data_IF_123031461746
#
_entry.id   IF_123031461746
#
_cell.length_a   1.000
_cell.length_b   1.000
_cell.length_c   1.000
_cell.angle_alpha   90.00
_cell.angle_beta   90.00
_cell.angle_gamma   90.00
#
_symmetry.space_group_name_H-M   'P 1'
#
loop_
_entity.id
_entity.type
_entity.pdbx_description
1 polymer ?
#
# COMPACT_ATOMS: atom_id res chain seq x y z
N UNK A 1 -4.45 49.29 -37.62
CA UNK A 1 -3.43 48.35 -36.60
C UNK A 1 -3.07 49.04 -35.09
N UNK A 2 -3.40 49.22 -34.30
CA UNK A 2 -3.26 49.02 -32.93
C UNK A 2 -3.73 48.78 -31.49
N UNK A 3 -3.17 47.28 -31.29
CA UNK A 3 -3.89 46.76 -30.02
C UNK A 3 -3.50 47.31 -29.04
N UNK A 4 -4.02 47.60 -28.01
CA UNK A 4 -4.11 47.59 -26.61
C UNK A 4 -5.51 47.04 -25.74
N UNK A 5 -4.44 46.34 -24.40
CA UNK A 5 -5.33 45.88 -23.39
C UNK A 5 -5.09 44.56 -22.84
N UNK A 6 -4.39 44.68 -21.81
CA UNK A 6 -3.83 43.37 -20.85
C UNK A 6 -5.39 42.87 -19.98
N UNK A 7 -5.32 42.20 -19.35
CA UNK A 7 -6.54 41.93 -17.94
C UNK A 7 -6.52 39.74 -17.70
N UNK A 8 -5.83 39.60 -17.47
CA UNK A 8 -5.23 38.05 -16.47
C UNK A 8 -6.97 37.91 -15.44
N UNK A 9 -7.16 37.05 -15.55
CA UNK A 9 -7.39 35.78 -14.28
C UNK A 9 -8.51 36.31 -13.64
N UNK A 10 -9.69 35.28 -13.56
CA UNK A 10 -9.65 34.58 -12.06
C UNK A 10 -10.70 33.57 -12.32
N UNK A 11 -9.96 32.58 -12.46
CA UNK A 11 -11.02 30.84 -12.03
C UNK A 11 -11.15 31.00 -10.75
N UNK A 12 -12.48 30.97 -10.19
CA UNK A 12 -13.05 30.83 -9.12
C UNK A 12 -12.78 28.88 -8.75
N UNK A 13 -12.37 28.60 -7.80
CA UNK A 13 -12.06 27.08 -6.80
C UNK A 13 -13.58 27.05 -6.68
N UNK A 14 -13.63 25.70 -6.68
CA UNK A 14 -14.60 25.33 -5.73
C UNK A 14 -13.80 24.23 -5.47
N UNK A 15 -14.14 24.63 -3.98
CA UNK A 15 -12.49 23.68 -3.27
C UNK A 15 -13.73 22.41 -2.35
N UNK A 16 -13.12 21.38 -2.91
CA UNK A 16 -13.72 19.91 -2.03
C UNK A 16 -12.20 20.18 -1.04
N UNK A 17 -12.74 20.76 0.20
CA UNK A 17 -11.74 20.20 0.93
C UNK A 17 -12.26 19.15 1.87
N UNK A 18 -11.90 17.68 1.34
CA UNK A 18 -12.29 16.89 2.32
C UNK A 18 -11.58 16.28 2.59
N UNK A 19 -11.40 16.18 3.97
CA UNK A 19 -10.15 15.99 5.05
C UNK A 19 -10.05 14.57 4.43
N UNK A 20 -8.64 13.99 4.56
CA UNK A 20 -7.87 12.75 4.66
C UNK A 20 -9.06 11.54 5.22
N UNK A 21 -9.14 11.09 3.71
CA UNK A 21 -8.85 9.53 3.41
C UNK A 21 -8.29 9.43 2.01
N UNK A 22 -7.24 8.37 2.66
CA UNK A 22 -6.58 7.39 1.87
C UNK A 22 -6.89 7.11 0.19
N UNK A 23 -6.50 8.13 -0.95
CA UNK A 23 -7.31 7.42 -2.24
C UNK A 23 -7.23 6.12 -2.04
N UNK A 24 -8.13 5.17 -2.51
CA UNK A 24 -8.43 4.03 -3.14
C UNK A 24 -8.08 4.33 -4.19
N UNK A 25 -6.95 4.26 -4.65
CA UNK A 25 -6.53 4.45 -6.48
C UNK A 25 -6.96 2.88 -6.96
N UNK A 26 -8.18 2.90 -7.22
CA UNK A 26 -8.50 1.53 -8.09
C UNK A 26 -8.39 1.93 -9.84
N UNK A 27 -6.91 2.50 -9.71
CA UNK A 27 -6.63 2.69 -11.24
C UNK A 27 -5.74 2.04 -12.00
N UNK A 28 -4.40 1.58 -11.24
CA UNK A 28 -3.13 1.05 -11.89
C UNK A 28 -2.78 0.09 -11.30
N UNK A 29 -2.96 -1.20 -11.78
CA UNK A 29 -2.91 -2.94 -11.65
C UNK A 29 -1.41 -3.14 -11.38
N UNK A 30 -0.46 -2.15 -11.09
CA UNK A 30 0.75 -2.70 -11.19
C UNK A 30 2.18 -2.25 -10.16
N UNK A 31 1.14 -1.25 -9.20
CA UNK A 31 1.91 -0.57 -7.83
C UNK A 31 1.56 -1.25 -6.78
N UNK A 32 2.73 -1.87 -6.05
CA UNK A 32 2.05 -1.91 -4.83
C UNK A 32 2.30 -0.79 -3.80
N UNK A 33 1.58 -0.28 -2.90
CA UNK A 33 1.31 0.77 -1.84
C UNK A 33 2.20 0.13 -0.89
N UNK A 34 2.94 1.65 -0.71
CA UNK A 34 4.39 1.75 0.92
C UNK A 34 4.15 0.50 1.95
N UNK A 35 2.99 0.16 2.41
CA UNK A 35 2.59 -0.40 3.43
C UNK A 35 3.07 -1.95 2.73
N UNK A 36 1.79 -2.34 1.63
CA UNK A 36 2.22 -3.84 1.14
C UNK A 36 3.49 -3.43 0.77
N UNK A 37 3.92 -2.92 -0.25
CA UNK A 37 5.54 -3.04 -0.29
C UNK A 37 6.56 -3.38 0.98
N UNK A 38 6.34 -3.17 2.21
CA UNK A 38 7.11 -3.17 3.20
C UNK A 38 6.84 -4.41 3.54
N UNK A 39 5.40 -4.50 3.83
CA UNK A 39 4.62 -6.14 4.30
C UNK A 39 5.76 -7.21 3.54
N UNK A 40 5.75 -7.09 2.18
CA UNK A 40 5.89 -8.02 1.05
C UNK A 40 7.51 -8.71 1.21
N UNK A 41 8.32 -6.93 1.57
CA UNK A 41 9.83 -6.90 1.99
C UNK A 41 9.76 -8.02 3.03
N UNK A 42 9.51 -8.04 4.22
CA UNK A 42 9.39 -8.24 5.58
C UNK A 42 9.26 -9.96 4.99
N UNK A 43 8.03 -10.27 4.28
CA UNK A 43 8.17 -11.46 4.42
C UNK A 43 9.04 -11.89 3.64
N UNK A 44 9.95 -12.00 2.56
CA UNK A 44 10.23 -12.59 1.63
C UNK A 44 11.68 -12.25 2.08
N UNK A 45 12.25 -11.38 3.25
CA UNK A 45 13.60 -11.80 4.38
C UNK A 45 13.46 -12.05 5.16
N UNK A 46 11.90 -13.28 5.53
CA UNK A 46 12.42 -14.21 6.79
C UNK A 46 12.43 -15.47 5.43
N UNK A 47 13.93 -15.96 6.21
CA UNK A 47 14.10 -17.28 6.14
C UNK A 47 13.41 -18.66 6.52
N UNK A 48 12.71 -18.39 7.15
CA UNK A 48 12.07 -19.83 7.87
C UNK A 48 11.23 -20.34 6.94
N UNK A 49 11.37 -21.68 7.58
CA UNK A 49 10.78 -22.54 7.13
C UNK A 49 9.23 -22.49 7.20
N UNK A 50 8.67 -22.19 8.25
CA UNK A 50 7.60 -22.13 8.57
C UNK A 50 6.98 -20.70 8.04
N UNK A 51 7.84 -19.98 7.81
CA UNK A 51 7.50 -18.07 7.48
C UNK A 51 7.26 -17.30 8.34
N UNK A 52 6.64 -16.06 8.06
CA UNK A 52 6.51 -15.04 9.28
C UNK A 52 5.68 -14.84 10.15
N UNK A 53 5.23 -14.92 11.27
CA UNK A 53 4.37 -14.65 11.65
C UNK A 53 4.36 -13.45 11.93
N UNK A 54 2.39 -12.99 12.11
CA UNK A 54 2.13 -11.99 11.79
C UNK A 54 2.26 -10.82 12.98
N UNK A 55 2.69 -11.26 14.51
CA UNK A 55 3.20 -10.42 15.40
C UNK A 55 4.54 -10.40 15.22
N UNK A 56 5.12 -11.02 14.85
CA UNK A 56 6.86 -10.82 13.62
C UNK A 56 6.59 -9.38 12.58
N UNK A 57 5.60 -9.10 11.98
CA UNK A 57 5.61 -8.78 11.03
C UNK A 57 5.07 -6.92 11.50
N UNK A 58 3.91 -6.74 12.74
CA UNK A 58 4.03 -5.90 13.70
C UNK A 58 5.01 -5.21 14.27
N UNK A 59 5.90 -6.46 14.65
CA UNK A 59 7.16 -5.54 15.11
C UNK A 59 8.49 -5.25 14.55
N UNK A 60 8.43 -5.82 12.71
CA UNK A 60 9.25 -5.34 12.05
C UNK A 60 9.07 -4.11 11.61
N UNK A 61 7.53 -3.70 11.45
CA UNK A 61 6.70 -2.80 10.58
C UNK A 61 6.25 -1.97 11.56
N UNK A 62 6.79 -1.52 12.87
CA UNK A 62 6.68 -0.28 14.16
C UNK A 62 6.12 1.15 13.44
N UNK A 63 6.68 1.25 11.86
CA UNK A 63 6.11 2.62 11.07
C UNK A 63 4.52 2.23 10.99
N UNK A 64 4.23 1.44 10.85
CA UNK A 64 3.26 0.89 9.60
C UNK A 64 1.83 0.27 10.87
N UNK A 65 0.46 0.73 10.77
CA UNK A 65 -0.95 0.34 11.85
C UNK A 65 -0.71 -0.76 11.54
N UNK A 66 -1.11 -1.42 12.73
CA UNK A 66 -1.65 -2.69 12.48
C UNK A 66 -2.38 -3.32 11.16
N UNK A 67 -4.01 -2.36 11.39
CA UNK A 67 -4.44 -1.91 10.38
C UNK A 67 -4.29 -2.24 8.94
N UNK A 68 -3.56 -1.21 8.47
CA UNK A 68 -2.60 -1.32 7.44
C UNK A 68 -1.53 -2.29 6.77
N UNK A 69 -1.49 -3.30 8.11
CA UNK A 69 -0.53 -4.25 7.86
C UNK A 69 -1.66 -5.34 7.35
N UNK A 70 -2.92 -5.63 7.92
CA UNK A 70 -3.68 -6.60 7.64
C UNK A 70 -4.21 -6.24 6.66
N UNK A 71 -4.56 -5.05 6.18
CA UNK A 71 -4.94 -5.08 4.71
C UNK A 71 -4.45 -4.89 3.68
N UNK A 72 -2.99 -4.65 4.18
CA UNK A 72 -1.80 -5.34 2.91
C UNK A 72 -1.32 -6.92 2.52
N UNK A 73 -1.66 -7.60 4.07
CA UNK A 73 -1.63 -8.98 3.55
C UNK A 73 -2.97 -9.29 3.18
N UNK A 74 -4.28 -9.09 3.47
CA UNK A 74 -5.11 -9.61 2.61
C UNK A 74 -4.99 -9.30 1.03
N UNK A 75 -4.88 -7.96 0.30
CA UNK A 75 -4.37 -7.60 -0.93
C UNK A 75 -3.56 -8.70 -1.15
N UNK A 76 -1.85 -8.71 -0.45
CA UNK A 76 -0.96 -9.50 -1.20
C UNK A 76 -1.03 -10.98 -1.12
N UNK A 77 -2.52 -11.07 -0.53
CA UNK A 77 -2.56 -12.59 -0.29
C UNK A 77 -3.74 -13.28 -1.60
N UNK A 78 -4.98 -12.41 -1.56
CA UNK A 78 -5.89 -12.07 -2.89
C UNK A 78 -4.78 -11.78 -4.50
N UNK A 79 -3.73 -10.95 -4.51
CA UNK A 79 -3.16 -11.07 -5.51
C UNK A 79 -2.07 -12.28 -5.79
N UNK A 80 -2.26 -13.22 -4.66
CA UNK A 80 -1.16 -14.32 -5.35
C UNK A 80 0.42 -13.79 -4.49
N UNK A 81 0.55 -12.93 -4.57
CA UNK A 81 2.24 -12.72 -3.60
C UNK A 81 2.49 -13.67 -2.62
N UNK A 82 1.44 -13.92 -1.97
CA UNK A 82 1.99 -14.42 -0.45
C UNK A 82 0.79 -15.58 -0.11
N UNK A 83 1.22 -16.31 0.25
CA UNK A 83 -0.12 -17.65 1.43
C UNK A 83 0.39 -17.56 2.54
N UNK A 84 -1.04 -18.19 3.19
CA UNK A 84 -0.61 -18.68 4.81
C UNK A 84 0.09 -20.34 4.50
N UNK A 85 1.19 -20.40 5.28
CA UNK A 85 1.94 -21.86 5.43
C UNK A 85 1.26 -22.85 6.28
N UNK A 86 1.32 -22.60 7.50
CA UNK A 86 0.47 -23.75 8.14
C UNK A 86 -0.48 -23.44 8.94
N UNK A 87 -0.64 -22.46 9.43
CA UNK A 87 -1.66 -21.58 9.89
C UNK A 87 -2.13 -20.32 9.21
N UNK A 88 -2.97 -18.98 10.02
CA UNK A 88 -3.66 -18.40 9.12
C UNK A 88 -2.76 -16.69 9.84
N UNK A 89 -1.92 -17.49 10.88
CA UNK A 89 -1.02 -16.06 11.30
C UNK A 89 0.62 -16.06 10.82
N UNK A 90 0.92 -17.73 9.58
CA UNK A 90 2.26 -17.70 8.94
C UNK A 90 2.33 -17.07 7.85
N UNK A 91 3.04 -16.60 7.19
CA UNK A 91 3.07 -16.10 5.94
C UNK A 91 4.23 -16.42 4.97
N UNK A 92 3.71 -16.24 4.08
CA UNK A 92 5.41 -17.09 3.12
C UNK A 92 5.25 -16.13 1.57
N UNK A 93 5.93 -15.63 0.87
CA UNK A 93 6.28 -15.53 -0.06
C UNK A 93 5.84 -16.11 -1.51
N UNK A 94 5.05 -16.24 -2.61
CA UNK A 94 5.01 -17.00 -3.56
C UNK A 94 6.17 -16.85 -4.31
N UNK A 95 6.53 -15.30 -4.47
CA UNK A 95 7.97 -15.17 -4.94
C UNK A 95 9.11 -16.40 -4.32
N UNK A 96 9.30 -16.77 -4.82
CA UNK A 96 10.46 -18.02 -4.12
C UNK A 96 11.22 -17.66 -5.54
N UNK A 97 12.32 -16.98 -5.61
CA UNK A 97 13.28 -17.03 -7.14
C UNK A 97 14.55 -16.90 -6.77
#
# INVERSE_FOLDING_TARGET
STSSGFGLSSAMTSGVTESTMDTFDAGNSRKLTKPQQLVKQAIINCKDEQGINVMELYNSLKSLNRQSIQEALDFLSNEGHIYSTIDEDHYKSTDCV
#
